data_IF_726654234296
#
_entry.id   IF_726654234296
#
_cell.length_a   1.000
_cell.length_b   1.000
_cell.length_c   1.000
_cell.angle_alpha   90.00
_cell.angle_beta   90.00
_cell.angle_gamma   90.00
#
_symmetry.space_group_name_H-M   'P 1'
#
loop_
_entity.id
_entity.type
_entity.pdbx_description
1 polymer ?
#
# COMPACT_ATOMS: atom_id res chain seq x y z
N UNK A 1 -7.49 -19.51 -18.93
CA UNK A 1 -7.65 -17.66 -18.58
C UNK A 1 -8.87 -17.29 -19.85
N UNK A 2 -10.34 -17.06 -19.32
CA UNK A 2 -11.14 -16.93 -20.11
C UNK A 2 -11.23 -15.32 -20.70
N UNK A 3 -11.43 -15.39 -22.15
CA UNK A 3 -11.92 -14.43 -22.81
C UNK A 3 -12.58 -13.54 -22.60
N UNK A 4 -13.75 -14.44 -21.91
CA UNK A 4 -14.84 -13.23 -21.36
C UNK A 4 -14.26 -12.17 -20.23
N UNK A 5 -13.08 -12.05 -19.40
CA UNK A 5 -13.26 -11.20 -18.39
C UNK A 5 -12.62 -10.50 -19.45
N UNK A 6 -11.51 -10.16 -20.76
CA UNK A 6 -11.32 -9.18 -21.66
C UNK A 6 -12.63 -8.33 -22.24
N UNK A 7 -13.49 -9.42 -22.84
CA UNK A 7 -14.69 -8.23 -23.42
C UNK A 7 -15.54 -7.79 -22.61
N UNK A 8 -15.34 -7.71 -21.03
CA UNK A 8 -16.66 -7.29 -20.66
C UNK A 8 -15.66 -5.75 -19.94
N UNK A 9 -14.10 -5.76 -19.85
CA UNK A 9 -13.34 -4.62 -19.71
C UNK A 9 -13.69 -3.85 -20.99
N UNK A 10 -13.67 -4.26 -22.31
CA UNK A 10 -13.68 -3.70 -23.50
C UNK A 10 -15.52 -3.00 -23.40
N UNK A 11 -16.46 -3.58 -23.17
CA UNK A 11 -17.33 -3.45 -22.98
C UNK A 11 -18.00 -2.08 -22.49
N UNK A 12 -17.36 -1.91 -21.34
CA UNK A 12 -17.86 -0.49 -20.58
C UNK A 12 -16.91 0.99 -20.99
N UNK A 13 -15.22 0.90 -22.02
CA UNK A 13 -14.82 1.19 -22.44
C UNK A 13 -15.62 2.26 -23.67
N UNK A 14 -16.86 2.04 -23.93
CA UNK A 14 -16.96 2.43 -25.30
C UNK A 14 -18.90 2.86 -25.44
N UNK A 15 -19.17 3.07 -24.02
CA UNK A 15 -20.72 4.00 -23.61
C UNK A 15 -20.25 5.73 -23.87
N UNK A 16 -20.83 6.43 -24.30
CA UNK A 16 -20.92 7.84 -24.51
C UNK A 16 -21.23 8.36 -23.39
N UNK A 17 -20.41 9.20 -22.97
CA UNK A 17 -20.47 9.39 -20.89
C UNK A 17 -21.72 10.86 -21.37
N UNK A 18 -22.71 11.12 -20.60
CA UNK A 18 -23.61 12.37 -20.51
C UNK A 18 -22.70 13.11 -20.18
N UNK A 19 -22.68 14.44 -20.15
CA UNK A 19 -22.13 15.40 -19.11
C UNK A 19 -22.54 15.12 -17.78
N UNK A 20 -22.25 14.49 -16.98
CA UNK A 20 -22.20 14.07 -15.64
C UNK A 20 -21.69 15.22 -14.47
N UNK A 21 -22.12 16.12 -13.60
CA UNK A 21 -22.02 16.91 -12.74
C UNK A 21 -20.84 16.24 -11.85
N UNK A 22 -19.27 16.71 -12.46
CA UNK A 22 -18.58 15.48 -11.30
C UNK A 22 -18.69 15.67 -9.84
N UNK A 23 -18.99 14.16 -9.54
CA UNK A 23 -19.07 14.15 -8.39
C UNK A 23 -18.07 13.65 -7.52
N UNK A 24 -17.86 14.73 -6.27
CA UNK A 24 -17.25 14.46 -5.29
C UNK A 24 -16.87 13.52 -4.66
N UNK A 25 -17.52 12.23 -4.53
CA UNK A 25 -17.33 11.01 -3.87
C UNK A 25 -16.51 9.88 -5.48
N UNK A 26 -15.09 9.29 -4.81
CA UNK A 26 -15.10 8.43 -5.38
C UNK A 26 -14.80 7.71 -4.73
N UNK A 27 -14.39 5.93 -5.53
CA UNK A 27 -13.23 4.93 -5.26
C UNK A 27 -12.57 4.33 -6.13
N UNK A 28 -11.39 3.70 -5.44
CA UNK A 28 -10.48 3.09 -5.80
C UNK A 28 -9.86 2.24 -5.65
N UNK A 29 -9.71 1.06 -6.24
CA UNK A 29 -9.14 -0.17 -6.34
C UNK A 29 -7.35 0.50 -6.69
N UNK A 30 -6.43 -0.62 -5.74
CA UNK A 30 -5.20 -0.26 -6.20
C UNK A 30 -4.12 -1.55 -6.13
N UNK A 31 -3.05 -1.36 -6.99
CA UNK A 31 -2.51 -2.46 -6.67
C UNK A 31 -0.77 -1.76 -6.76
N UNK A 32 -0.18 -2.44 -6.32
CA UNK A 32 1.18 -2.22 -6.00
C UNK A 32 2.14 -2.67 -5.66
N UNK A 33 3.64 -2.45 -5.71
CA UNK A 33 4.70 -2.90 -4.94
C UNK A 33 5.24 -2.41 -3.83
N UNK A 34 5.64 -2.58 -2.75
CA UNK A 34 6.12 -1.95 -1.40
C UNK A 34 7.31 -2.93 -1.64
N UNK A 35 8.57 -1.94 -0.57
CA UNK A 35 9.83 -2.10 -0.64
C UNK A 35 9.36 -1.57 0.82
N UNK A 36 9.78 -2.65 1.92
CA UNK A 36 10.06 -1.90 3.52
C UNK A 36 11.23 -1.48 3.64
N UNK A 37 11.68 -0.67 4.51
CA UNK A 37 13.06 -0.20 4.67
C UNK A 37 13.96 -1.03 5.83
N UNK A 38 13.32 -1.87 6.54
CA UNK A 38 13.43 -3.06 6.85
C UNK A 38 14.32 -4.09 6.24
N UNK A 39 15.31 -5.00 6.57
CA UNK A 39 15.91 -6.36 6.05
C UNK A 39 14.54 -6.85 5.02
N UNK A 40 13.52 -6.70 5.23
CA UNK A 40 12.00 -8.06 4.26
C UNK A 40 12.33 -7.48 3.34
N UNK A 41 12.23 -8.35 2.49
CA UNK A 41 11.84 -8.38 1.09
C UNK A 41 10.59 -7.83 0.78
N UNK A 42 10.19 -7.06 -0.78
CA UNK A 42 9.36 -6.64 -0.79
C UNK A 42 8.05 -7.32 -1.43
N UNK A 43 6.86 -6.81 -0.96
CA UNK A 43 5.92 -7.77 -1.53
C UNK A 43 4.66 -6.84 -2.44
N UNK A 44 3.68 -7.61 -3.05
CA UNK A 44 2.49 -7.56 -3.43
C UNK A 44 1.99 -6.01 -2.66
N UNK A 45 1.48 -4.97 -2.92
CA UNK A 45 0.40 -4.21 -2.29
C UNK A 45 -1.05 -4.19 -2.90
N UNK A 46 -2.11 -3.87 -1.99
CA UNK A 46 -3.29 -4.79 -2.59
C UNK A 46 -4.13 -3.10 -1.53
N UNK A 47 -4.90 -2.24 -2.09
CA UNK A 47 -5.59 -1.56 -1.07
C UNK A 47 -6.68 -1.17 -2.42
N UNK A 48 -7.69 -0.62 -1.35
CA UNK A 48 -8.91 0.42 -1.69
C UNK A 48 -9.10 1.72 -0.99
N UNK A 49 -9.54 2.56 -1.89
CA UNK A 49 -9.40 4.10 -1.34
C UNK A 49 -10.74 4.46 -1.75
N UNK A 50 -11.48 5.33 -0.54
CA UNK A 50 -12.65 5.88 -1.06
C UNK A 50 -12.03 7.80 -0.55
N UNK A 51 -12.50 8.60 -1.18
CA UNK A 51 -12.19 9.90 -1.39
C UNK A 51 -13.46 10.67 -1.34
N UNK A 52 -13.32 11.76 -0.99
CA UNK A 52 -14.13 13.69 -1.03
C UNK A 52 -13.36 14.48 -1.58
N UNK A 53 -14.10 14.80 -2.93
CA UNK A 53 -13.51 16.42 -3.26
C UNK A 53 -13.71 17.64 -2.65
N UNK A 54 -13.13 17.86 -1.60
CA UNK A 54 -13.86 19.30 -0.71
C UNK A 54 -13.94 19.94 -1.87
N UNK A 55 -15.18 21.23 -1.36
CA UNK A 55 -15.38 22.25 -1.89
C UNK A 55 -13.99 23.62 -2.22
N UNK A 56 -13.28 23.46 -0.86
CA UNK A 56 -12.24 24.33 -0.33
C UNK A 56 -10.90 24.22 -2.01
N UNK A 57 -10.46 24.84 -1.97
CA UNK A 57 -8.94 24.90 -2.69
C UNK A 57 -9.80 25.26 -4.18
N UNK A 58 -11.41 25.41 -4.66
CA UNK A 58 -11.37 25.15 -6.11
C UNK A 58 -11.42 24.04 -6.37
N UNK A 59 -11.53 22.95 -5.33
CA UNK A 59 -11.84 21.48 -5.70
C UNK A 59 -10.59 20.81 -5.87
N UNK A 60 -9.31 21.12 -5.40
CA UNK A 60 -8.59 21.05 -5.27
C UNK A 60 -7.97 20.33 -4.25
N UNK A 61 -8.85 19.92 -3.20
CA UNK A 61 -8.58 19.23 -2.14
C UNK A 61 -9.55 17.82 -2.37
N UNK A 62 -8.71 17.26 -1.76
CA UNK A 62 -9.40 15.52 -1.44
C UNK A 62 -9.41 15.15 -0.24
N UNK A 63 -10.22 14.93 0.92
CA UNK A 63 -9.61 13.36 1.89
C UNK A 63 -10.18 12.51 1.37
N UNK A 64 -8.98 11.67 1.67
CA UNK A 64 -8.83 9.86 0.86
C UNK A 64 -9.09 9.39 1.88
N UNK A 65 -9.74 8.12 2.44
CA UNK A 65 -9.58 7.04 3.24
C UNK A 65 -9.30 5.69 2.51
N UNK A 66 -7.99 5.39 3.08
CA UNK A 66 -7.09 4.15 2.40
C UNK A 66 -6.85 2.90 3.07
N UNK A 67 -7.37 1.36 2.96
CA UNK A 67 -7.31 0.50 3.65
C UNK A 67 -6.15 -0.66 2.69
N UNK A 68 -5.51 -0.93 3.12
CA UNK A 68 -4.24 -1.76 2.74
C UNK A 68 -3.78 -2.85 3.37
N UNK A 69 -3.28 -3.81 2.22
CA UNK A 69 -2.52 -5.04 3.05
C UNK A 69 -1.45 -5.14 2.35
N UNK A 70 -0.32 -5.90 2.90
CA UNK A 70 1.07 -6.54 2.57
C UNK A 70 1.62 -7.89 3.25
N UNK A 71 2.19 -8.26 2.86
CA UNK A 71 2.74 -9.48 3.61
C UNK A 71 4.00 -9.64 3.17
N UNK A 72 5.27 -9.03 3.56
CA UNK A 72 6.68 -8.73 3.29
C UNK A 72 7.39 -10.01 3.47
N UNK A 73 8.03 -10.96 3.26
CA UNK A 73 8.94 -12.08 4.28
C UNK A 73 10.13 -12.35 4.12
N UNK A 74 10.72 -12.68 4.40
CA UNK A 74 12.23 -12.84 4.03
C UNK A 74 12.49 -14.72 4.76
N UNK A 75 13.62 -15.12 4.16
CA UNK A 75 14.40 -16.51 4.66
C UNK A 75 15.57 -16.24 4.67
N UNK A 76 16.33 -16.98 5.80
CA UNK A 76 17.78 -17.16 5.72
C UNK A 76 18.40 -18.44 6.81
N UNK A 77 19.13 -18.39 6.79
CA UNK A 77 19.79 -19.62 7.42
C UNK A 77 20.73 -18.82 9.08
N UNK A 78 20.12 -19.58 10.12
CA UNK A 78 20.76 -19.44 11.28
C UNK A 78 22.15 -19.85 11.12
N UNK A 79 23.25 -18.94 11.70
CA UNK A 79 24.40 -19.58 12.03
C UNK A 79 25.01 -18.80 13.18
N UNK A 80 25.65 -19.75 14.29
CA UNK A 80 26.15 -19.49 15.77
C UNK A 80 26.74 -20.68 16.37
N UNK A 81 27.24 -19.92 17.30
CA UNK A 81 28.18 -21.30 18.39
C UNK A 81 26.72 -22.07 19.57
N UNK A 82 25.38 -21.56 19.50
CA UNK A 82 24.27 -21.99 20.30
C UNK A 82 23.89 -23.20 19.54
N UNK A 83 23.71 -23.06 18.39
CA UNK A 83 23.19 -24.39 17.35
C UNK A 83 24.35 -25.10 16.57
N UNK A 84 25.99 -25.02 17.50
CA UNK A 84 26.58 -25.86 16.82
C UNK A 84 26.06 -27.12 17.90
N UNK A 85 26.20 -28.72 17.43
CA UNK A 85 26.09 -29.74 17.77
C UNK A 85 27.33 -30.31 17.90
N UNK A 86 28.06 -30.16 18.89
CA UNK A 86 29.39 -31.11 19.17
C UNK A 86 30.39 -30.38 18.17
N UNK A 87 30.43 -28.87 17.83
CA UNK A 87 31.82 -28.62 17.17
C UNK A 87 31.58 -28.51 15.71
N UNK A 88 30.94 -29.47 15.41
CA UNK A 88 29.85 -28.79 14.13
C UNK A 88 29.04 -27.70 13.65
N UNK A 89 29.20 -26.67 12.75
CA UNK A 89 28.39 -25.54 12.48
C UNK A 89 26.75 -26.09 11.81
N UNK A 90 26.06 -25.97 12.25
CA UNK A 90 24.63 -26.21 12.28
C UNK A 90 24.20 -25.07 11.30
N UNK A 91 23.65 -25.14 10.46
CA UNK A 91 23.33 -24.05 9.31
C UNK A 91 21.85 -24.73 9.58
N UNK A 92 20.94 -23.93 10.05
CA UNK A 92 19.41 -23.96 9.48
C UNK A 92 18.57 -23.00 9.08
N UNK A 93 17.43 -23.24 8.29
CA UNK A 93 16.70 -22.25 7.80
C UNK A 93 15.35 -21.70 8.47
N UNK A 94 15.02 -20.48 8.48
CA UNK A 94 14.19 -19.59 9.32
C UNK A 94 13.50 -19.06 7.99
N UNK A 95 12.20 -18.83 8.32
CA UNK A 95 11.71 -17.91 7.73
C UNK A 95 10.72 -17.02 8.77
N UNK A 96 10.70 -15.67 8.18
CA UNK A 96 10.37 -14.33 8.60
C UNK A 96 9.37 -14.01 7.87
N UNK A 97 7.76 -13.91 7.92
CA UNK A 97 6.90 -13.16 7.48
C UNK A 97 6.25 -12.12 8.52
N UNK A 98 5.88 -10.91 7.83
CA UNK A 98 5.34 -9.43 8.55
C UNK A 98 3.99 -9.25 7.83
N UNK A 99 3.34 -9.58 8.48
CA UNK A 99 1.47 -8.86 7.96
C UNK A 99 1.01 -7.94 8.39
N UNK A 100 0.71 -7.00 7.58
CA UNK A 100 0.57 -5.38 7.77
C UNK A 100 -0.80 -5.08 7.49
N UNK A 101 -2.13 -4.46 7.92
CA UNK A 101 -3.09 -3.81 7.24
C UNK A 101 -2.79 -2.34 8.11
N UNK A 102 -3.46 -1.55 7.02
CA UNK A 102 -2.79 0.07 7.70
C UNK A 102 -4.57 0.51 7.24
N UNK A 103 -4.87 1.41 7.66
CA UNK A 103 -6.12 2.46 7.55
C UNK A 103 -5.65 3.78 8.17
N UNK A 104 -5.75 4.30 6.79
CA UNK A 104 -4.92 5.50 6.19
C UNK A 104 -5.59 6.71 6.02
N UNK A 105 -5.56 7.83 6.19
CA UNK A 105 -6.80 9.12 5.92
C UNK A 105 -5.25 10.23 6.08
N UNK A 106 -5.58 10.71 4.74
CA UNK A 106 -4.64 11.47 3.97
C UNK A 106 -5.52 12.73 3.14
N UNK A 107 -5.01 14.04 3.21
CA UNK A 107 -5.42 14.82 2.57
C UNK A 107 -4.29 15.07 1.20
N UNK A 108 -4.93 15.48 0.33
CA UNK A 108 -4.45 15.14 -1.30
C UNK A 108 -4.84 16.95 -1.87
N UNK A 109 -3.87 17.37 -2.28
CA UNK A 109 -3.93 18.67 -3.18
C UNK A 109 -3.67 18.05 -4.65
N UNK A 110 -4.62 18.87 -5.29
CA UNK A 110 -4.69 18.16 -6.76
C UNK A 110 -4.15 19.31 -7.66
N UNK A 111 -3.50 19.28 -8.45
CA UNK A 111 -3.23 20.21 -9.27
C UNK A 111 -3.78 20.07 -10.97
N UNK A 112 -4.87 19.92 -11.31
CA UNK A 112 -6.26 19.80 -12.10
C UNK A 112 -5.10 20.46 -13.92
N UNK A 113 -5.04 19.47 -14.92
CA UNK A 113 -3.90 19.74 -15.97
C UNK A 113 -2.80 20.40 -15.43
N UNK A 114 -2.13 20.41 -14.57
CA UNK A 114 -0.72 20.54 -14.24
C UNK A 114 0.22 20.29 -15.15
N UNK A 115 0.06 18.61 -15.95
CA UNK A 115 1.15 18.24 -17.12
C UNK A 115 0.03 17.49 -18.08
N UNK A 116 -0.46 18.93 -18.47
CA UNK A 116 -1.20 18.31 -20.25
C UNK A 116 -2.76 18.22 -19.48
N UNK A 117 -3.19 16.45 -20.18
CA UNK A 117 -4.18 15.89 -19.36
C UNK A 117 -3.93 15.25 -17.93
N UNK A 118 -2.82 14.75 -17.56
CA UNK A 118 -2.35 14.42 -16.66
C UNK A 118 -2.67 15.86 -14.92
N UNK A 119 -2.95 15.28 -14.21
CA UNK A 119 -3.64 15.81 -13.04
C UNK A 119 -2.60 15.04 -11.97
N UNK A 120 -1.58 16.01 -11.71
CA UNK A 120 -0.64 15.91 -10.79
C UNK A 120 -1.25 15.97 -9.18
N UNK A 121 -0.97 15.38 -8.42
CA UNK A 121 -1.19 15.77 -6.93
C UNK A 121 0.10 15.09 -6.01
N UNK A 122 -0.35 15.38 -4.60
CA UNK A 122 0.56 15.07 -3.64
C UNK A 122 -0.14 15.06 -2.35
N UNK A 123 -0.20 13.99 -1.46
CA UNK A 123 -0.65 13.91 0.12
C UNK A 123 0.05 13.55 1.12
N UNK A 124 -0.46 13.62 2.57
CA UNK A 124 0.00 13.41 3.46
C UNK A 124 -1.12 13.00 4.69
N UNK A 125 -0.85 12.42 5.48
CA UNK A 125 -1.60 12.52 6.80
C UNK A 125 -1.33 10.90 7.48
N UNK A 126 -2.43 10.93 8.69
CA UNK A 126 -2.01 9.84 9.77
C UNK A 126 -2.19 8.35 9.47
N UNK A 127 -1.87 7.44 9.90
CA UNK A 127 -2.61 5.94 9.67
C UNK A 127 -2.70 5.12 11.41
N UNK A 128 -3.39 4.28 11.16
CA UNK A 128 -3.34 3.34 12.34
C UNK A 128 -2.48 1.78 11.08
N UNK A 129 -1.41 1.74 12.01
CA UNK A 129 -0.84 0.26 11.23
C UNK A 129 -0.98 -1.39 12.06
N UNK A 130 -1.32 -1.96 11.85
CA UNK A 130 -1.74 -3.52 12.61
C UNK A 130 -0.70 -4.05 12.32
N UNK A 131 0.30 -4.77 12.39
CA UNK A 131 1.31 -5.85 12.44
C UNK A 131 0.98 -7.21 13.02
N UNK A 132 1.60 -8.43 12.07
CA UNK A 132 1.39 -9.13 12.84
C UNK A 132 2.71 -9.76 12.41
N UNK A 133 4.16 -10.25 13.10
CA UNK A 133 4.99 -10.71 12.39
C UNK A 133 4.64 -12.48 13.32
N UNK A 134 5.43 -13.24 11.83
CA UNK A 134 5.37 -14.82 12.09
C UNK A 134 6.25 -15.06 12.05
N UNK A 135 7.40 -16.02 12.83
CA UNK A 135 9.22 -16.70 12.97
C UNK A 135 8.15 -18.18 12.92
N UNK A 136 8.94 -18.68 11.57
CA UNK A 136 9.06 -20.23 11.53
C UNK A 136 10.64 -20.69 11.95
N UNK A 137 10.90 -21.38 13.05
CA UNK A 137 12.01 -21.95 13.75
C UNK A 137 11.81 -23.00 14.22
N UNK A 138 12.38 -24.46 13.96
CA UNK A 138 12.48 -25.73 14.83
C UNK A 138 10.88 -26.55 14.92
N UNK A 139 9.75 -25.98 13.57
CA UNK A 139 8.62 -27.00 13.46
C UNK A 139 8.05 -26.27 14.52
N UNK A 140 8.16 -25.23 15.35
CA UNK A 140 7.84 -24.20 16.06
C UNK A 140 7.49 -22.78 15.35
N UNK A 141 6.24 -21.93 15.60
CA UNK A 141 5.40 -21.00 15.56
C UNK A 141 5.89 -20.19 16.61
N UNK A 142 6.54 -18.81 16.32
CA UNK A 142 6.28 -18.14 17.28
C UNK A 142 5.70 -16.45 16.39
N UNK A 143 4.42 -16.07 17.13
CA UNK A 143 4.26 -14.47 16.14
C UNK A 143 3.88 -13.45 17.30
N UNK A 144 4.36 -12.44 16.86
CA UNK A 144 3.83 -11.98 17.98
C UNK A 144 3.14 -10.37 17.00
N UNK A 145 2.44 -9.57 17.86
CA UNK A 145 0.81 -8.30 17.22
C UNK A 145 0.98 -6.89 17.35
N UNK A 146 1.25 -5.83 17.16
CA UNK A 146 1.29 -5.03 17.69
C UNK A 146 0.45 -3.66 16.99
N UNK A 147 0.12 -2.43 17.23
CA UNK A 147 0.02 -1.74 16.13
C UNK A 147 0.10 -0.53 16.80
N UNK A 148 0.65 0.84 15.54
CA UNK A 148 0.74 1.67 16.06
C UNK A 148 -0.11 2.72 15.25
N UNK A 149 0.49 4.61 15.68
CA UNK A 149 0.25 5.55 14.76
C UNK A 149 1.09 5.82 13.96
N UNK A 150 1.34 5.87 12.37
CA UNK A 150 2.53 6.44 11.66
C UNK A 150 1.78 7.43 11.13
N UNK A 151 2.93 8.16 9.62
CA UNK A 151 2.24 9.16 8.68
C UNK A 151 2.48 8.29 7.24
N UNK A 152 1.88 9.13 6.31
CA UNK A 152 1.87 8.53 5.33
C UNK A 152 2.14 9.77 4.59
N UNK A 153 3.15 9.66 3.18
CA UNK A 153 3.30 10.70 2.29
C UNK A 153 2.70 10.51 0.98
N UNK A 154 2.64 10.82 0.34
CA UNK A 154 1.84 10.34 -1.12
C UNK A 154 2.25 11.07 -2.19
N UNK A 155 2.34 11.03 -3.45
CA UNK A 155 2.79 11.94 -4.57
C UNK A 155 2.37 11.25 -5.89
N UNK A 156 1.54 11.60 -6.93
CA UNK A 156 1.08 10.67 -8.20
C UNK A 156 0.36 11.37 -9.48
N UNK A 157 0.04 10.58 -10.08
CA UNK A 157 -0.77 11.26 -11.07
C UNK A 157 -1.82 10.57 -11.42
N UNK A 158 -3.16 11.12 -11.91
CA UNK A 158 -3.90 10.94 -12.72
C UNK A 158 -4.38 11.13 -14.63
N UNK A 159 -4.35 10.22 -14.46
CA UNK A 159 -5.09 10.62 -16.22
C UNK A 159 -6.58 10.42 -16.43
N UNK A 160 -7.28 10.84 -16.73
CA UNK A 160 -8.84 11.15 -17.08
C UNK A 160 -9.23 10.15 -18.02
N UNK A 161 -9.65 8.85 -17.84
CA UNK A 161 -10.12 7.86 -18.57
C UNK A 161 -11.70 7.50 -17.88
N UNK A 162 -12.70 7.32 -19.54
CA UNK A 162 -14.11 6.91 -19.65
C UNK A 162 -14.70 7.64 -17.49
N UNK A 163 -15.55 7.05 -17.04
CA UNK A 163 -15.94 7.45 -16.06
C UNK A 163 -15.45 8.00 -14.67
N UNK A 164 -14.13 8.28 -14.84
CA UNK A 164 -12.82 7.83 -13.97
C UNK A 164 -11.53 8.43 -14.21
N UNK A 165 -10.66 7.95 -13.71
CA UNK A 165 -9.27 8.34 -14.05
C UNK A 165 -8.58 7.06 -13.60
N UNK A 166 -7.57 6.71 -14.72
CA UNK A 166 -6.28 5.73 -14.31
C UNK A 166 -5.21 6.45 -13.41
N UNK A 167 -4.52 5.65 -12.56
CA UNK A 167 -3.20 6.60 -11.50
C UNK A 167 -2.28 6.23 -11.26
N UNK A 168 -1.02 6.49 -10.93
CA UNK A 168 0.13 5.87 -10.91
C UNK A 168 0.26 6.85 -9.39
N UNK A 169 0.73 6.23 -8.10
CA UNK A 169 1.07 6.81 -6.64
C UNK A 169 2.59 5.91 -6.19
N UNK A 170 3.08 6.53 -5.96
CA UNK A 170 4.56 6.77 -4.66
C UNK A 170 3.63 7.21 -3.68
N UNK A 171 3.97 6.03 -2.37
CA UNK A 171 3.62 6.57 -1.49
C UNK A 171 5.06 6.31 -0.08
N UNK A 172 5.46 7.02 0.77
CA UNK A 172 6.34 6.50 1.91
C UNK A 172 5.49 6.70 3.33
N UNK A 173 5.89 5.76 3.54
CA UNK A 173 4.65 5.09 5.19
C UNK A 173 6.28 5.23 6.45
N UNK A 174 5.31 5.83 7.16
CA UNK A 174 6.59 6.01 8.57
C UNK A 174 5.71 5.30 9.42
N UNK A 175 5.90 4.62 10.09
CA UNK A 175 5.47 3.57 10.52
C UNK A 175 6.24 2.98 12.32
N UNK A 176 6.48 4.00 12.73
CA UNK A 176 7.24 3.52 13.99
C UNK A 176 6.77 2.61 15.00
N UNK A 177 7.27 1.20 15.06
CA UNK A 177 6.84 -0.26 15.50
C UNK A 177 8.11 -0.69 16.77
N UNK A 178 7.32 -0.57 18.23
CA UNK A 178 8.30 -1.30 19.43
C UNK A 178 7.74 -2.93 19.63
N UNK A 179 8.70 -3.56 18.71
CA UNK A 179 8.76 -5.23 19.38
C UNK A 179 9.18 -5.10 20.34
N UNK A 180 9.05 -6.55 21.50
CA UNK A 180 9.55 -6.62 22.47
C UNK A 180 10.74 -7.24 22.30
N UNK A 181 10.81 -8.03 21.04
CA UNK A 181 12.07 -8.92 20.47
C UNK A 181 13.34 -8.02 19.35
N UNK A 182 12.56 -7.14 18.49
CA UNK A 182 13.17 -6.51 17.65
C UNK A 182 13.73 -5.06 18.02
N UNK A 183 13.25 -4.60 19.06
CA UNK A 183 13.45 -3.21 19.63
C UNK A 183 12.67 -2.35 18.81
N UNK A 184 13.10 -1.35 18.75
CA UNK A 184 12.42 0.28 18.09
C UNK A 184 13.01 -0.13 16.34
N UNK A 185 11.96 -0.49 15.48
CA UNK A 185 11.94 -0.53 13.76
C UNK A 185 10.96 0.88 13.43
N UNK A 186 11.30 1.15 12.65
CA UNK A 186 10.37 1.54 11.37
C UNK A 186 10.05 1.01 10.68
N UNK A 187 8.80 0.06 10.56
CA UNK A 187 7.99 -1.00 9.61
C UNK A 187 8.13 -0.66 8.20
N UNK A 188 8.14 1.35 8.19
CA UNK A 188 7.68 2.11 6.92
C UNK A 188 8.51 1.46 5.91
N UNK A 189 8.18 1.61 4.62
CA UNK A 189 8.64 1.66 3.42
C UNK A 189 8.19 2.48 2.19
N UNK A 190 8.63 2.20 1.25
CA UNK A 190 8.76 3.08 -0.16
C UNK A 190 7.65 2.38 -1.06
N UNK A 191 6.67 2.41 -1.42
CA UNK A 191 5.87 2.11 -2.56
C UNK A 191 5.69 2.49 -3.94
N UNK A 192 5.22 1.69 -5.26
CA UNK A 192 4.68 2.28 -6.52
C UNK A 192 3.24 1.28 -6.29
N UNK A 193 2.52 2.08 -6.71
CA UNK A 193 1.15 1.51 -7.39
C UNK A 193 0.36 2.17 -8.42
N UNK A 194 -0.56 1.47 -9.10
CA UNK A 194 -1.73 1.69 -10.05
C UNK A 194 -3.06 1.85 -9.90
N UNK A 195 -3.91 2.18 -10.03
CA UNK A 195 -5.12 1.84 -9.67
C UNK A 195 -6.23 3.17 -10.72
N UNK A 196 -7.41 2.60 -10.42
CA UNK A 196 -8.22 3.39 -11.23
C UNK A 196 -9.40 3.67 -10.13
N UNK A 197 -9.79 5.45 -10.17
CA UNK A 197 -10.79 6.21 -9.66
C UNK A 197 -12.02 6.24 -10.32
N UNK A 198 -13.09 5.73 -10.00
CA UNK A 198 -14.24 5.96 -10.06
C UNK A 198 -15.17 7.11 -9.75
N UNK A 199 -15.04 8.17 -10.44
CA UNK A 199 -16.23 9.32 -9.79
C UNK A 199 -17.91 8.21 -9.85
N UNK A 200 -18.77 9.11 -8.69
CA UNK A 200 -19.36 8.22 -8.26
C UNK A 200 -21.12 9.25 -8.49
#
# INVERSE_FOLDING_TARGET
MNALALLAFAALAAAPSPKHKESPLFLAPKVGFIKTTTSLDGDLYLAGEVGYLTPLLQRRLAVVLEVNYHRPSTTGTLRGPQLDNLGQPVERPYTLAAREVAIQLSAVLRFPRGLGPLTPYVGAGPGLYLHRATVEVYDSTASESGGGFGFQALAGAELPLGPGGAFLEAHYHFAPVNFLTTGDVNTGGVLAAVGYRLRL
#
